data_IF_497626776489
#
_entry.id   IF_497626776489
#
_cell.length_a   1.000
_cell.length_b   1.000
_cell.length_c   1.000
_cell.angle_alpha   90.00
_cell.angle_beta   90.00
_cell.angle_gamma   90.00
#
_symmetry.space_group_name_H-M   'P 1'
#
loop_
_entity.id
_entity.type
_entity.pdbx_description
1 polymer ?
#
# COMPACT_ATOMS: atom_id res chain seq x y z
N UNK A 1 -0.63 11.80 4.05
CA UNK A 1 -1.31 10.84 3.95
C UNK A 1 -2.86 10.98 2.90
N UNK A 2 -2.98 10.57 1.45
CA UNK A 2 -3.70 10.66 0.65
C UNK A 2 -4.55 9.46 0.93
N UNK A 3 -6.11 9.29 -0.17
CA UNK A 3 -6.96 8.41 0.73
C UNK A 3 -6.59 6.90 -0.12
N UNK A 4 -5.29 6.96 -1.16
CA UNK A 4 -4.90 5.62 -1.67
C UNK A 4 -3.94 5.29 -0.37
N UNK A 5 -2.91 5.76 0.21
CA UNK A 5 -2.26 5.58 1.39
C UNK A 5 -3.11 5.12 2.70
N UNK A 6 -4.36 5.57 2.82
CA UNK A 6 -5.46 4.78 3.54
C UNK A 6 -5.91 4.01 3.78
N UNK A 7 -5.90 3.47 2.14
CA UNK A 7 -6.56 2.33 1.77
C UNK A 7 -5.63 1.15 2.02
N UNK A 8 -4.51 1.56 1.23
CA UNK A 8 -3.16 0.87 1.25
C UNK A 8 -2.73 0.06 2.73
N UNK A 9 -2.93 1.08 3.87
CA UNK A 9 -2.99 0.70 5.22
C UNK A 9 -4.06 -0.29 6.10
N UNK A 10 -4.96 0.50 5.07
CA UNK A 10 -6.30 -0.60 6.11
C UNK A 10 -6.17 -2.14 5.32
N UNK A 11 -5.57 -2.53 4.01
CA UNK A 11 -5.24 -3.54 3.47
C UNK A 11 -3.75 -3.90 4.01
N UNK A 12 -3.30 -3.40 4.45
CA UNK A 12 -1.70 -4.45 5.02
C UNK A 12 -2.43 -4.71 6.26
N UNK A 13 -2.98 -3.89 7.41
CA UNK A 13 -3.14 -4.04 8.76
C UNK A 13 -4.41 -5.38 8.98
N UNK A 14 -5.04 -5.89 7.64
CA UNK A 14 -5.54 -6.64 7.17
C UNK A 14 -5.34 -8.27 7.12
N UNK A 15 -4.05 -8.13 6.01
CA UNK A 15 -3.69 -8.84 5.74
C UNK A 15 -2.10 -8.04 5.49
N UNK A 16 -1.05 -8.63 6.05
CA UNK A 16 -0.11 -7.79 5.92
C UNK A 16 1.38 -8.76 4.95
N UNK A 17 0.51 -9.78 4.23
CA UNK A 17 1.41 -10.68 4.02
C UNK A 17 1.07 -10.13 1.97
N UNK A 18 0.00 -9.80 1.49
CA UNK A 18 -0.93 -9.51 0.74
C UNK A 18 0.70 -9.21 -0.69
N UNK A 19 0.60 -9.50 -1.85
CA UNK A 19 1.69 -9.18 -2.57
C UNK A 19 1.22 -7.74 -3.08
N UNK A 20 2.66 -7.45 -3.94
CA UNK A 20 2.28 -6.05 -3.85
C UNK A 20 1.69 -5.94 -5.18
N UNK A 21 1.35 -7.36 -6.30
CA UNK A 21 0.38 -7.24 -7.38
C UNK A 21 -0.85 -7.02 -7.39
N UNK A 22 -1.00 -7.90 -6.02
CA UNK A 22 -2.83 -7.85 -5.54
C UNK A 22 -3.20 -6.80 -4.39
N UNK A 23 -2.16 -5.96 -4.21
CA UNK A 23 -2.44 -4.88 -3.22
C UNK A 23 -2.38 -3.81 -4.47
N UNK A 24 -1.87 -3.63 -5.76
CA UNK A 24 -1.49 -2.48 -6.67
C UNK A 24 -3.62 -2.66 -7.30
N UNK A 25 -3.60 -3.90 -7.42
CA UNK A 25 -5.09 -4.09 -8.10
C UNK A 25 -5.83 -3.52 -7.21
N UNK A 26 -5.71 -3.99 -6.35
CA UNK A 26 -7.23 -3.40 -4.80
C UNK A 26 -7.19 -1.73 -5.14
N UNK A 27 -5.81 -0.86 -5.01
CA UNK A 27 -5.47 0.45 -5.05
C UNK A 27 -5.53 0.67 -6.63
N UNK A 28 -5.70 0.01 -7.32
CA UNK A 28 -5.57 0.97 -8.58
C UNK A 28 -4.50 1.60 -9.21
N UNK A 29 -3.13 0.79 -8.53
CA UNK A 29 -1.85 1.04 -8.98
C UNK A 29 -0.91 0.04 -9.44
N UNK A 30 -0.04 0.19 -10.48
CA UNK A 30 0.69 -0.94 -9.95
C UNK A 30 1.68 -1.34 -9.29
N UNK A 31 2.18 -2.47 -9.12
CA UNK A 31 2.53 -3.35 -8.63
C UNK A 31 4.02 -2.44 -8.05
N UNK A 32 4.83 -1.82 -8.30
CA UNK A 32 5.73 -0.96 -8.37
C UNK A 32 5.37 0.47 -7.79
N UNK A 33 4.34 0.61 -7.92
CA UNK A 33 4.19 1.82 -7.57
C UNK A 33 2.85 1.52 -5.82
N UNK A 34 2.60 0.56 -5.63
CA UNK A 34 1.95 0.37 -4.34
C UNK A 34 3.14 0.44 -3.35
N UNK A 35 4.18 -0.79 -3.81
CA UNK A 35 5.44 -1.32 -3.06
C UNK A 35 6.00 0.41 -2.39
N UNK A 36 6.40 1.30 -3.43
CA UNK A 36 6.77 2.81 -3.60
C UNK A 36 6.37 3.77 -2.09
N UNK A 37 4.63 3.45 -2.27
CA UNK A 37 3.88 3.86 -1.57
C UNK A 37 3.61 3.33 -0.10
N UNK A 38 4.09 1.94 -0.01
CA UNK A 38 4.17 1.63 1.27
C UNK A 38 5.61 1.78 1.93
N UNK A 39 6.46 1.89 0.95
CA UNK A 39 8.22 2.19 1.48
C UNK A 39 8.22 3.30 1.80
N UNK A 40 7.47 4.22 1.53
CA UNK A 40 7.38 5.86 1.52
C UNK A 40 6.98 6.32 3.25
N UNK A 41 5.25 5.41 3.46
CA UNK A 41 4.80 6.12 4.63
C UNK A 41 5.53 5.23 5.65
N UNK A 42 6.02 3.59 5.63
CA UNK A 42 7.27 3.30 6.41
C UNK A 42 7.86 4.86 6.95
N UNK A 43 8.87 4.69 5.75
CA UNK A 43 9.77 5.69 5.95
C UNK A 43 9.39 7.12 6.55
N UNK A 44 8.11 7.25 6.18
CA UNK A 44 7.42 8.84 7.59
C UNK A 44 6.95 8.62 8.56
N UNK A 45 7.37 7.30 8.78
CA UNK A 45 6.86 6.69 10.47
C UNK A 45 5.36 6.49 10.83
N UNK A 46 4.18 6.25 9.75
CA UNK A 46 2.95 6.53 9.83
C UNK A 46 2.74 4.86 9.87
#
# INVERSE_FOLDING_TARGET
MDSVDREILGILQSDGRISWQMLGDRVHLSPNAAAERVRRLMREGV
#
